data_IF_628983380069
#
_entry.id   IF_628983380069
#
_cell.length_a   1.000
_cell.length_b   1.000
_cell.length_c   1.000
_cell.angle_alpha   90.00
_cell.angle_beta   90.00
_cell.angle_gamma   90.00
#
_symmetry.space_group_name_H-M   'P 1'
#
loop_
_entity.id
_entity.type
_entity.pdbx_description
1 polymer ?
#
# COMPACT_ATOMS: atom_id res chain seq x y z
N UNK A 1 -1.77 -18.80 -12.47
CA UNK A 1 -1.42 -18.13 -11.38
C UNK A 1 -2.00 -16.94 -11.45
N UNK A 2 -3.28 -16.53 -10.44
CA UNK A 2 -3.67 -15.16 -10.49
C UNK A 2 -2.73 -14.24 -9.54
N UNK A 3 -2.43 -12.76 -10.68
CA UNK A 3 -1.87 -12.16 -9.59
C UNK A 3 -2.14 -11.40 -8.72
N UNK A 4 -1.79 -10.80 -7.33
CA UNK A 4 -2.09 -9.90 -6.33
C UNK A 4 -1.29 -8.67 -5.91
N UNK A 5 -2.03 -7.29 -6.16
CA UNK A 5 -1.30 -6.29 -5.84
C UNK A 5 -1.76 -5.42 -4.49
N UNK A 6 -1.60 -5.18 -3.98
CA UNK A 6 -1.63 -4.73 -2.48
C UNK A 6 -1.72 -2.80 -2.53
N UNK A 7 -2.65 -2.04 -2.39
CA UNK A 7 -2.91 -0.31 -2.11
C UNK A 7 -2.73 -0.08 -0.71
N UNK A 8 -1.82 0.62 -0.17
CA UNK A 8 -1.70 1.57 0.65
C UNK A 8 -2.19 2.87 0.48
N UNK A 9 -2.23 4.17 1.36
CA UNK A 9 -2.08 5.07 1.67
C UNK A 9 -1.38 5.76 2.56
N UNK A 10 -0.65 6.60 2.81
CA UNK A 10 0.33 6.76 3.80
C UNK A 10 0.50 8.60 3.70
N UNK A 11 0.53 9.18 4.73
CA UNK A 11 0.63 10.60 5.17
C UNK A 11 -0.55 11.09 5.46
N UNK A 12 -0.52 12.23 5.02
CA UNK A 12 -1.85 13.30 5.65
C UNK A 12 -2.56 12.77 4.47
N UNK A 13 -4.12 12.95 4.95
CA UNK A 13 -5.37 13.19 4.01
C UNK A 13 -5.07 13.98 2.95
N UNK A 14 -5.15 13.70 1.47
CA UNK A 14 -5.27 14.43 0.42
C UNK A 14 -6.81 14.62 -0.99
N UNK A 15 -7.31 15.45 -1.22
CA UNK A 15 -7.99 15.24 -2.65
C UNK A 15 -7.27 14.05 -3.61
N UNK A 16 -8.37 13.67 -3.95
CA UNK A 16 -8.22 12.64 -5.22
C UNK A 16 -7.42 11.24 -4.78
N UNK A 17 -7.15 11.03 -3.57
CA UNK A 17 -6.51 9.59 -3.15
C UNK A 17 -7.65 8.26 -3.50
N UNK A 18 -9.07 8.72 -2.94
CA UNK A 18 -10.06 7.83 -3.40
C UNK A 18 -10.62 7.38 -5.29
N UNK A 19 -10.37 8.63 -6.13
CA UNK A 19 -10.08 8.51 -7.07
C UNK A 19 -9.25 7.59 -7.76
N UNK A 20 -7.47 7.98 -7.42
CA UNK A 20 -6.89 7.02 -7.52
C UNK A 20 -6.66 5.61 -7.60
N UNK A 21 -7.02 5.22 -5.96
CA UNK A 21 -7.46 3.43 -5.38
C UNK A 21 -8.66 3.11 -6.58
N UNK A 22 -9.35 3.86 -7.04
CA UNK A 22 -10.47 3.58 -8.13
C UNK A 22 -10.25 3.24 -8.88
N UNK A 23 -9.69 4.52 -9.91
CA UNK A 23 -8.57 3.87 -11.14
C UNK A 23 -7.66 3.04 -11.46
N UNK A 24 -6.95 2.82 -9.90
CA UNK A 24 -5.72 1.36 -10.28
C UNK A 24 -6.47 0.46 -10.06
N UNK A 25 -7.24 0.07 -9.06
CA UNK A 25 -8.28 -1.00 -8.62
C UNK A 25 -9.29 -1.28 -10.37
N UNK A 26 -10.10 -0.59 -10.50
CA UNK A 26 -10.87 -0.72 -11.53
C UNK A 26 -9.92 -1.05 -12.71
N UNK A 27 -8.59 -0.54 -13.35
CA UNK A 27 -7.79 -1.05 -14.36
C UNK A 27 -6.97 -2.37 -13.50
N UNK A 28 -6.82 -2.59 -12.94
CA UNK A 28 -6.20 -4.02 -12.68
C UNK A 28 -7.41 -5.00 -12.46
N UNK A 29 -8.74 -4.81 -11.96
CA UNK A 29 -9.61 -5.94 -12.22
C UNK A 29 -10.38 -5.87 -13.72
N UNK A 30 -10.49 -4.89 -14.39
CA UNK A 30 -11.02 -4.84 -15.49
C UNK A 30 -10.52 -5.30 -16.60
N UNK A 31 -9.28 -4.82 -16.71
CA UNK A 31 -8.58 -5.18 -17.83
C UNK A 31 -7.51 -6.07 -17.71
N UNK A 32 -6.65 -6.36 -16.55
CA UNK A 32 -6.01 -7.76 -16.52
C UNK A 32 -6.25 -8.33 -15.58
N UNK A 33 -7.56 -8.30 -14.67
CA UNK A 33 -7.95 -9.66 -13.79
C UNK A 33 -7.11 -9.88 -12.96
N UNK A 34 -6.59 -8.75 -12.58
CA UNK A 34 -5.43 -8.75 -11.43
C UNK A 34 -6.75 -8.47 -9.94
N UNK A 35 -6.35 -9.33 -8.74
CA UNK A 35 -6.83 -9.04 -7.38
C UNK A 35 -6.40 -7.78 -6.86
N UNK A 36 -6.76 -6.91 -6.00
CA UNK A 36 -6.39 -5.67 -5.11
C UNK A 36 -6.70 -6.03 -3.76
N UNK A 37 -6.06 -5.93 -3.37
CA UNK A 37 -6.40 -5.24 -1.57
C UNK A 37 -5.73 -4.47 -1.06
N UNK A 38 -6.70 -3.83 -0.27
CA UNK A 38 -5.94 -2.63 0.66
C UNK A 38 -5.45 -2.86 1.88
N UNK A 39 -4.63 -1.71 1.87
CA UNK A 39 -4.15 -2.18 3.81
C UNK A 39 -4.65 -0.96 4.75
N UNK A 40 -5.18 -0.80 6.11
CA UNK A 40 -5.72 -0.19 6.49
C UNK A 40 -5.02 0.27 7.19
N UNK A 41 -5.17 2.20 7.18
CA UNK A 41 -4.48 3.06 7.60
C UNK A 41 -3.00 3.09 7.78
N UNK A 42 -2.54 2.53 6.31
CA UNK A 42 -1.14 2.65 5.73
C UNK A 42 -0.11 1.66 5.99
N UNK A 43 0.91 1.94 6.22
CA UNK A 43 1.94 0.71 6.89
C UNK A 43 1.64 0.38 8.60
N UNK A 44 0.70 0.78 9.08
CA UNK A 44 0.26 0.50 10.75
C UNK A 44 -0.62 -1.01 10.27
N UNK A 45 -1.32 -0.83 9.41
CA UNK A 45 -2.47 -1.63 8.48
C UNK A 45 -1.45 -2.99 7.94
N UNK A 46 -0.87 -2.35 7.27
CA UNK A 46 0.60 -3.75 6.89
C UNK A 46 0.65 -4.36 8.10
N UNK A 47 1.77 -4.06 8.95
CA UNK A 47 2.72 -4.40 10.17
C UNK A 47 1.22 -4.87 10.79
N UNK A 48 0.22 -4.89 11.26
CA UNK A 48 -1.22 -5.53 12.09
C UNK A 48 -1.66 -6.35 10.80
N UNK A 49 -1.35 -6.26 9.36
CA UNK A 49 -1.88 -7.56 9.12
C UNK A 49 -3.67 -7.19 8.75
N UNK A 50 -3.58 -5.72 8.43
CA UNK A 50 -5.55 -4.97 8.45
C UNK A 50 -5.30 -5.33 6.71
N UNK A 51 -6.20 -5.75 6.29
CA UNK A 51 -6.77 -5.75 4.72
C UNK A 51 -7.99 -5.70 4.28
N UNK A 52 -8.36 -4.87 3.30
CA UNK A 52 -9.86 -4.86 2.74
C UNK A 52 -9.74 -5.61 1.25
N UNK A 53 -10.63 -6.41 1.05
CA UNK A 53 -10.33 -6.78 -0.38
C UNK A 53 -10.92 -5.24 -1.46
N UNK A 54 -10.36 -5.45 -2.70
CA UNK A 54 -10.94 -3.85 -2.82
C UNK A 54 -11.70 -4.59 -4.76
N UNK A 55 -12.58 -4.88 -4.52
CA UNK A 55 -13.60 -5.86 -5.43
C UNK A 55 -14.37 -4.73 -6.08
N UNK A 56 -14.99 -5.26 -7.04
CA UNK A 56 -16.00 -3.95 -7.91
C UNK A 56 -16.83 -3.10 -6.82
N UNK A 57 -17.45 -4.02 -6.21
CA UNK A 57 -18.09 -3.35 -5.04
C UNK A 57 -17.66 -2.57 -4.39
N UNK A 58 -16.06 -2.61 -3.54
CA UNK A 58 -15.84 -1.82 -2.90
C UNK A 58 -15.31 -0.40 -3.26
N UNK A 59 -14.96 -0.37 -4.82
CA UNK A 59 -14.04 0.20 -5.41
C UNK A 59 -15.83 1.65 -6.39
N UNK A 60 -16.75 1.15 -6.09
CA UNK A 60 -18.04 1.78 -6.53
C UNK A 60 -17.98 3.00 -5.66
N UNK A 61 -18.27 3.72 -5.83
CA UNK A 61 -19.09 5.14 -5.56
C UNK A 61 -18.16 5.38 -4.98
N UNK A 62 -16.52 5.24 -4.53
CA UNK A 62 -15.63 6.61 -4.13
C UNK A 62 -14.90 7.16 -4.29
N UNK A 63 -15.43 7.18 -6.21
CA UNK A 63 -14.98 8.86 -6.99
C UNK A 63 -15.33 10.00 -5.94
N UNK A 64 -16.73 10.34 -5.86
CA UNK A 64 -16.77 11.60 -4.99
C UNK A 64 -16.50 11.95 -3.71
N UNK A 65 -15.94 10.90 -3.03
CA UNK A 65 -16.02 10.85 -1.69
C UNK A 65 -14.59 11.54 -1.40
N UNK A 66 -14.16 12.41 -0.22
CA UNK A 66 -13.14 12.61 0.24
C UNK A 66 -12.23 11.71 1.19
N UNK A 67 -10.96 12.14 0.99
CA UNK A 67 -10.56 11.30 2.03
C UNK A 67 -10.28 10.11 1.33
N UNK A 68 -9.64 9.31 2.26
CA UNK A 68 -9.42 7.86 1.72
C UNK A 68 -9.67 6.82 2.45
N UNK A 69 -10.67 5.81 1.33
CA UNK A 69 -11.35 4.53 2.33
C UNK A 69 -10.92 3.59 3.41
N UNK A 70 -9.33 3.49 2.08
CA UNK A 70 -8.34 2.95 3.64
C UNK A 70 -7.89 3.31 4.91
N UNK A 71 -8.11 4.87 4.81
CA UNK A 71 -7.29 5.40 6.12
C UNK A 71 -6.11 5.90 5.22
N UNK A 72 -5.37 6.28 6.48
CA UNK A 72 -4.11 6.70 6.91
C UNK A 72 -3.44 6.72 8.14
N UNK A 73 -1.98 6.80 7.75
CA UNK A 73 -1.17 7.08 9.14
C UNK A 73 0.27 7.44 8.67
N UNK A 74 0.80 8.39 9.90
CA UNK A 74 1.94 8.80 9.11
C UNK A 74 3.59 8.08 9.61
N UNK A 75 2.75 6.92 10.23
CA UNK A 75 3.92 5.78 10.92
C UNK A 75 4.32 5.16 9.41
N UNK A 76 5.89 4.95 9.84
CA UNK A 76 7.13 4.42 9.29
C UNK A 76 7.19 3.82 9.49
N UNK A 77 7.48 2.43 8.91
CA UNK A 77 8.07 1.08 8.84
C UNK A 77 9.36 0.79 10.35
N UNK A 78 10.29 1.94 9.71
CA UNK A 78 11.78 2.08 10.85
C UNK A 78 11.26 2.45 12.05
N UNK A 79 9.64 2.98 12.42
CA UNK A 79 9.94 3.78 13.43
C UNK A 79 8.38 3.87 13.90
N UNK A 80 8.02 2.55 14.18
CA UNK A 80 6.13 2.12 14.40
C UNK A 80 6.06 2.98 16.13
N UNK A 81 5.13 3.93 16.21
CA UNK A 81 5.04 4.13 17.57
C UNK A 81 3.73 2.64 18.04
N UNK A 82 5.27 1.78 19.07
CA UNK A 82 4.07 0.53 19.87
C UNK A 82 4.41 0.90 21.67
N UNK A 83 3.44 0.92 22.13
CA UNK A 83 3.58 0.64 23.64
C UNK A 83 4.12 2.16 24.03
N UNK A 84 4.19 3.14 23.32
CA UNK A 84 4.77 4.08 24.08
C UNK A 84 6.20 4.00 22.88
N UNK A 85 6.61 3.51 22.84
CA UNK A 85 7.88 3.75 21.96
C UNK A 85 8.25 3.64 20.23
N UNK A 86 8.81 3.98 19.85
CA UNK A 86 9.13 3.43 18.24
C UNK A 86 10.33 2.35 18.39
N UNK A 87 9.54 1.60 17.41
CA UNK A 87 10.14 0.37 17.02
C UNK A 87 10.35 0.50 15.39
N UNK A 88 11.23 -1.24 15.13
CA UNK A 88 11.44 -1.08 13.46
C UNK A 88 10.81 -1.96 13.42
N UNK A 89 9.69 -2.00 12.38
CA UNK A 89 8.53 -3.00 12.27
C UNK A 89 8.69 -3.62 10.41
N UNK A 90 10.06 -3.19 10.62
CA UNK A 90 10.20 -3.37 8.53
C UNK A 90 10.43 -4.88 8.22
N UNK A 91 10.82 -5.76 9.21
CA UNK A 91 10.66 -7.17 8.94
C UNK A 91 9.22 -7.84 9.09
N UNK A 92 8.91 -7.34 9.72
CA UNK A 92 7.15 -7.41 9.97
C UNK A 92 6.02 -7.36 8.77
N UNK A 93 6.25 -6.33 8.31
CA UNK A 93 5.93 -5.61 6.94
C UNK A 93 6.08 -6.28 5.94
N UNK A 94 7.83 -7.19 5.66
CA UNK A 94 8.18 -7.80 4.68
C UNK A 94 7.46 -8.90 4.74
N UNK A 95 7.52 -9.66 6.21
CA UNK A 95 6.99 -10.86 6.22
C UNK A 95 5.71 -10.76 5.57
N UNK A 96 4.57 -9.69 6.08
CA UNK A 96 3.13 -9.69 5.69
C UNK A 96 2.91 -9.58 4.72
N UNK A 97 3.89 -8.76 3.69
CA UNK A 97 3.85 -8.43 1.97
C UNK A 97 4.60 -10.36 1.33
N UNK A 98 4.78 -10.70 1.70
CA UNK A 98 5.72 -12.02 1.27
C UNK A 98 3.97 -12.91 1.94
N UNK A 99 3.09 -12.75 2.66
CA UNK A 99 2.08 -13.87 2.97
C UNK A 99 1.06 -13.36 1.98
N UNK A 100 0.73 -12.85 2.09
CA UNK A 100 0.33 -12.02 0.88
C UNK A 100 0.18 -12.90 -0.38
N UNK A 101 1.24 -13.12 -0.38
CA UNK A 101 1.90 -13.36 -2.46
C UNK A 101 1.63 -12.05 -3.50
N UNK A 102 1.93 -11.22 -2.59
CA UNK A 102 2.16 -9.50 -3.37
C UNK A 102 2.55 -9.52 -4.49
N UNK A 103 2.69 -9.27 -5.58
CA UNK A 103 3.36 -8.99 -6.87
C UNK A 103 3.56 -7.57 -6.88
N UNK A 104 2.99 -6.81 -6.21
CA UNK A 104 3.14 -5.56 -6.00
C UNK A 104 2.86 -4.95 -5.17
N UNK A 105 3.53 -3.52 -4.70
CA UNK A 105 2.09 -2.82 -3.69
C UNK A 105 2.46 -1.38 -4.22
N UNK A 106 1.68 -0.90 -4.23
CA UNK A 106 1.41 0.75 -4.56
C UNK A 106 1.14 1.57 -3.34
N UNK A 107 2.16 2.03 -3.07
CA UNK A 107 1.86 3.18 -2.43
C UNK A 107 1.42 4.69 -2.27
N UNK A 108 0.53 5.41 -2.12
CA UNK A 108 -0.18 6.42 -2.52
C UNK A 108 -0.04 7.42 -1.17
N UNK A 109 0.51 8.61 -1.63
CA UNK A 109 1.07 9.34 -0.56
C UNK A 109 1.92 10.98 -1.28
N UNK A 110 1.48 11.49 0.20
CA UNK A 110 2.86 12.96 -0.35
C UNK A 110 4.19 12.79 -0.31
N UNK A 111 4.77 13.98 -0.26
CA UNK A 111 6.31 13.88 -0.37
C UNK A 111 6.87 12.86 0.94
N UNK A 112 6.66 12.97 2.02
CA UNK A 112 6.90 12.32 3.24
C UNK A 112 7.05 10.71 2.89
N UNK A 113 5.71 10.14 1.91
CA UNK A 113 5.78 8.45 1.30
C UNK A 113 6.78 8.29 0.65
N UNK A 114 7.21 9.03 -0.59
CA UNK A 114 8.52 8.88 -1.30
C UNK A 114 9.59 8.92 -1.43
N UNK A 115 10.25 9.11 -0.01
CA UNK A 115 11.45 8.88 -0.07
C UNK A 115 11.80 9.67 1.23
N UNK A 116 12.05 9.49 2.68
CA UNK A 116 13.22 9.56 3.54
C UNK A 116 14.42 8.54 2.71
N UNK A 117 15.91 9.07 2.74
CA UNK A 117 17.08 8.50 2.29
C UNK A 117 17.44 7.69 3.56
N UNK A 118 16.49 6.79 4.27
CA UNK A 118 17.12 5.98 4.83
C UNK A 118 17.04 4.61 4.52
N UNK A 119 18.26 3.81 4.96
CA UNK A 119 18.66 2.54 4.31
C UNK A 119 17.62 1.49 4.38
N UNK A 120 16.64 1.90 5.11
CA UNK A 120 15.81 0.70 5.64
C UNK A 120 14.72 0.64 4.76
N UNK A 121 14.40 2.08 4.37
CA UNK A 121 12.84 2.45 3.52
C UNK A 121 13.65 1.88 2.19
N UNK A 122 14.83 2.06 1.72
CA UNK A 122 15.61 1.70 0.53
C UNK A 122 15.69 -0.23 0.49
N UNK A 123 16.06 -0.62 1.89
CA UNK A 123 16.08 -2.20 1.91
C UNK A 123 14.17 -2.62 1.54
N UNK A 124 13.43 -1.66 2.29
CA UNK A 124 11.80 -2.17 2.18
C UNK A 124 11.68 -2.26 0.30
N UNK A 125 11.93 -1.13 -0.39
CA UNK A 125 12.05 -0.54 -1.83
C UNK A 125 12.35 -1.57 -2.58
N UNK A 126 13.90 -1.95 -1.88
CA UNK A 126 14.61 -2.72 -2.56
C UNK A 126 13.66 -4.42 -2.52
N UNK A 127 13.19 -5.01 -1.79
CA UNK A 127 12.76 -6.06 -1.52
C UNK A 127 11.43 -6.17 -2.41
N UNK A 128 10.70 -5.18 -2.24
CA UNK A 128 9.37 -5.02 -2.80
C UNK A 128 9.65 -4.97 -4.57
N UNK A 129 10.52 -4.20 -4.91
CA UNK A 129 11.46 -4.14 -6.45
C UNK A 129 12.16 -5.41 -7.00
N UNK A 130 12.40 -5.93 -6.04
CA UNK A 130 13.38 -6.96 -6.59
C UNK A 130 11.83 -8.82 -6.52
N UNK A 131 10.64 -8.70 -5.76
CA UNK A 131 10.15 -9.10 -5.92
C UNK A 131 8.88 -8.96 -7.16
N UNK A 132 9.05 -7.87 -7.49
CA UNK A 132 7.82 -6.96 -8.60
C UNK A 132 8.92 -7.08 -10.03
N UNK A 133 10.41 -7.05 -9.80
CA UNK A 133 11.16 -6.85 -11.22
C UNK A 133 11.37 -7.94 -11.95
N UNK A 134 10.15 -9.32 -11.84
CA UNK A 134 10.49 -10.47 -12.20
C UNK A 134 8.94 -10.22 -13.71
N UNK A 135 8.16 -9.39 -13.18
CA UNK A 135 7.70 -9.34 -14.35
C UNK A 135 6.28 -7.65 -13.73
N UNK A 136 6.48 -6.54 -12.79
CA UNK A 136 5.86 -5.71 -13.33
C UNK A 136 6.64 -4.14 -13.10
N UNK A 137 5.77 -3.03 -13.60
CA UNK A 137 6.31 -1.85 -13.29
C UNK A 137 5.86 -1.24 -12.23
N UNK A 138 6.83 -0.52 -11.34
CA UNK A 138 6.62 0.04 -10.04
C UNK A 138 6.18 0.90 -10.56
N UNK A 139 4.94 0.93 -10.07
CA UNK A 139 3.92 2.66 -9.95
C UNK A 139 3.94 3.61 -9.19
N UNK A 140 5.07 4.69 -8.53
CA UNK A 140 5.23 5.28 -7.38
C UNK A 140 4.38 6.56 -8.27
N UNK A 141 3.53 6.98 -7.20
CA UNK A 141 2.78 8.21 -7.44
C UNK A 141 3.23 9.00 -6.43
#
# INVERSE_FOLDING_TARGET
MSKMIGILTSGGDSPGLNAAIRGIGKALLGRYGIRVIGFRDGFRGMMENRTQLLDSAALSGILTLGGTILGTSRDKPYAMPIAGKLKDMTEVIVDNYRRHHLDALVCLGGGGTQFAPDPIEAQLAQVMVRTAAEDFLEIII
#
